data_IF_826899892075
#
_entry.id   IF_826899892075
#
_cell.length_a   1.000
_cell.length_b   1.000
_cell.length_c   1.000
_cell.angle_alpha   90.00
_cell.angle_beta   90.00
_cell.angle_gamma   90.00
#
_symmetry.space_group_name_H-M   'P 1'
#
loop_
_entity.id
_entity.type
_entity.pdbx_description
1 polymer ?
#
# COMPACT_ATOMS: atom_id res chain seq x y z
N UNK A 1 6.32 -20.44 -0.34
CA UNK A 1 6.21 -19.18 -1.68
C UNK A 1 7.22 -19.24 -2.46
N UNK A 2 7.39 -19.47 -3.74
CA UNK A 2 9.02 -19.72 -4.16
C UNK A 2 8.70 -18.32 -5.34
N UNK A 3 9.77 -17.79 -5.05
CA UNK A 3 10.20 -16.11 -6.33
C UNK A 3 10.61 -16.91 -7.69
N UNK A 4 10.42 -16.75 -8.65
CA UNK A 4 10.81 -16.98 -9.78
C UNK A 4 12.88 -16.93 -9.80
N UNK A 5 13.23 -15.93 -9.03
CA UNK A 5 14.59 -16.32 -8.46
C UNK A 5 14.80 -17.16 -7.65
N UNK A 6 13.79 -18.71 -7.30
CA UNK A 6 13.86 -18.94 -6.43
C UNK A 6 14.49 -19.18 -4.92
N UNK A 7 14.10 -17.50 -4.54
CA UNK A 7 14.29 -16.99 -3.30
C UNK A 7 12.89 -17.64 -2.08
N UNK A 8 12.80 -17.59 -1.64
CA UNK A 8 11.50 -18.36 -0.96
C UNK A 8 11.19 -17.00 0.03
N UNK A 9 10.02 -16.11 -0.05
CA UNK A 9 9.15 -15.83 0.79
C UNK A 9 8.31 -15.82 1.91
N UNK A 10 8.59 -15.74 3.14
CA UNK A 10 7.84 -15.95 4.07
C UNK A 10 6.41 -15.61 4.46
N UNK A 11 5.94 -15.68 5.12
CA UNK A 11 4.54 -14.95 5.40
C UNK A 11 5.11 -14.35 5.95
N UNK A 12 5.76 -14.50 7.25
CA UNK A 12 5.93 -13.39 8.21
C UNK A 12 6.83 -12.11 7.85
N UNK A 13 7.59 -12.61 6.25
CA UNK A 13 8.29 -11.38 6.13
C UNK A 13 7.10 -10.36 5.33
N UNK A 14 6.09 -10.75 4.45
CA UNK A 14 5.23 -10.53 3.78
C UNK A 14 4.46 -9.72 4.85
N UNK A 15 3.88 -10.45 5.87
CA UNK A 15 3.18 -9.48 6.99
C UNK A 15 4.25 -8.80 6.88
N UNK A 16 5.26 -8.28 7.89
CA UNK A 16 6.04 -6.98 8.20
C UNK A 16 6.46 -6.04 6.90
N UNK A 17 6.18 -6.65 5.88
CA UNK A 17 6.42 -6.00 4.83
C UNK A 17 4.70 -4.81 4.75
N UNK A 18 3.83 -5.58 4.62
CA UNK A 18 2.96 -4.62 4.42
C UNK A 18 2.79 -3.84 6.27
N UNK A 19 2.85 -4.41 7.28
CA UNK A 19 3.05 -3.19 8.47
C UNK A 19 3.90 -2.04 8.46
N UNK A 20 4.79 -2.65 7.62
CA UNK A 20 5.89 -1.04 7.20
C UNK A 20 4.61 -0.53 6.27
N UNK A 21 4.42 -0.60 5.54
CA UNK A 21 3.63 0.10 3.99
C UNK A 21 2.45 0.69 4.70
N UNK A 22 1.77 -0.33 5.69
CA UNK A 22 0.57 1.13 6.50
C UNK A 22 1.28 2.05 7.37
N UNK A 23 2.42 1.37 7.82
CA UNK A 23 2.60 3.13 8.32
C UNK A 23 3.04 4.31 7.72
N UNK A 24 3.71 3.82 6.19
CA UNK A 24 4.27 4.60 5.53
C UNK A 24 2.67 5.34 4.71
N UNK A 25 1.85 4.58 4.40
CA UNK A 25 0.91 5.29 4.19
C UNK A 25 -0.11 6.32 5.07
N UNK A 26 -0.03 6.08 6.57
CA UNK A 26 -0.69 6.96 7.52
C UNK A 26 0.11 8.37 7.71
N UNK A 27 1.51 8.14 7.47
CA UNK A 27 2.10 9.32 7.82
C UNK A 27 2.36 10.04 6.40
N UNK A 28 1.18 9.89 5.37
CA UNK A 28 1.15 10.79 4.18
C UNK A 28 0.12 11.88 4.84
N UNK A 29 -0.86 11.88 6.12
CA UNK A 29 -2.08 12.28 6.09
C UNK A 29 -1.35 13.53 6.79
N UNK A 30 -0.36 13.78 8.25
CA UNK A 30 0.26 14.64 8.89
C UNK A 30 1.40 15.66 7.90
N UNK A 31 1.87 14.55 6.84
CA UNK A 31 3.03 15.31 6.06
C UNK A 31 1.98 16.12 5.04
N UNK A 32 1.18 15.82 4.24
CA UNK A 32 0.30 16.65 3.78
C UNK A 32 -0.55 18.06 4.20
N UNK A 33 -0.81 17.45 5.67
CA UNK A 33 -1.54 18.79 6.39
C UNK A 33 -0.11 20.15 6.60
N UNK A 34 0.90 19.47 7.01
CA UNK A 34 1.86 20.34 7.57
C UNK A 34 2.58 20.73 6.14
N UNK A 35 2.12 20.60 5.13
CA UNK A 35 2.95 21.39 3.47
C UNK A 35 4.49 20.57 3.75
N UNK A 36 4.38 19.03 4.46
CA UNK A 36 5.67 18.53 4.04
C UNK A 36 5.67 17.74 2.71
N UNK A 37 6.71 17.32 2.02
CA UNK A 37 6.89 16.50 0.84
C UNK A 37 5.96 15.01 1.17
N UNK A 38 4.88 14.68 0.62
CA UNK A 38 4.18 13.50 0.84
C UNK A 38 3.90 12.73 -0.78
N UNK A 39 5.01 13.41 -1.38
CA UNK A 39 4.61 12.96 -3.01
C UNK A 39 5.71 12.19 -3.40
N UNK A 40 6.82 12.26 -3.09
CA UNK A 40 8.18 11.05 -3.01
C UNK A 40 7.69 10.23 -1.82
N UNK A 41 7.21 9.82 -0.60
CA UNK A 41 7.35 8.67 -0.46
C UNK A 41 6.03 7.99 -0.50
N UNK A 42 4.84 8.68 -1.59
CA UNK A 42 3.74 8.24 -2.18
C UNK A 42 4.43 7.28 -3.31
N UNK A 43 5.36 7.99 -3.73
CA UNK A 43 6.05 7.06 -5.28
C UNK A 43 6.78 5.88 -4.76
N UNK A 44 7.75 5.95 -3.85
CA UNK A 44 7.89 4.73 -3.11
C UNK A 44 7.04 3.47 -2.58
N UNK A 45 5.68 4.10 -1.75
CA UNK A 45 4.79 3.14 -1.73
C UNK A 45 4.48 2.06 -2.95
N UNK A 46 4.08 2.99 -4.17
CA UNK A 46 3.48 2.58 -5.07
C UNK A 46 4.32 1.80 -5.81
N UNK A 47 5.70 1.77 -5.95
CA UNK A 47 7.37 1.20 -6.40
C UNK A 47 6.67 -0.22 -5.82
N UNK A 48 6.88 -0.18 -4.48
CA UNK A 48 6.83 -1.66 -3.74
C UNK A 48 5.75 -2.16 -3.52
N UNK A 49 4.39 -1.76 -3.60
CA UNK A 49 3.55 -2.29 -4.02
C UNK A 49 3.63 -3.31 -5.44
N UNK A 50 3.39 -2.42 -6.35
CA UNK A 50 3.73 -2.37 -7.70
C UNK A 50 4.68 -3.91 -7.86
N UNK A 51 5.91 -4.43 -7.11
CA UNK A 51 6.80 -4.97 -7.28
C UNK A 51 6.19 -6.17 -6.35
N UNK A 52 5.16 -6.07 -5.18
CA UNK A 52 4.53 -6.91 -4.35
C UNK A 52 3.70 -7.64 -5.68
N UNK A 53 2.80 -6.80 -6.49
CA UNK A 53 2.27 -7.00 -6.71
C UNK A 53 2.39 -8.22 -7.81
N UNK A 54 3.41 -7.84 -8.70
CA UNK A 54 3.98 -8.99 -9.79
C UNK A 54 4.54 -10.33 -9.31
N UNK A 55 4.72 -10.25 -7.77
CA UNK A 55 4.85 -11.59 -7.03
C UNK A 55 3.99 -12.43 -6.81
N UNK A 56 2.91 -11.27 -5.86
CA UNK A 56 1.89 -12.24 -5.19
C UNK A 56 0.91 -12.35 -6.24
N UNK A 57 0.61 -12.98 -7.55
CA UNK A 57 -0.20 -12.94 -8.16
C UNK A 57 -1.90 -13.46 -7.93
N UNK A 58 -1.89 -14.31 -6.73
CA UNK A 58 -3.07 -14.66 -6.20
C UNK A 58 -3.73 -13.69 -5.26
N UNK A 59 -2.81 -12.33 -4.59
CA UNK A 59 -3.46 -11.06 -4.27
C UNK A 59 -3.83 -9.90 -5.19
N UNK A 60 -3.59 -10.47 -6.37
CA UNK A 60 -3.83 -8.98 -7.99
C UNK A 60 -5.04 -8.79 -7.52
N UNK A 61 -6.05 -9.01 -7.00
CA UNK A 61 -7.17 -8.47 -7.07
C UNK A 61 -7.75 -7.52 -5.73
N UNK A 62 -7.07 -7.56 -4.54
CA UNK A 62 -6.65 -6.24 -3.72
C UNK A 62 -5.76 -5.56 -3.95
N UNK A 63 -4.51 -5.97 -4.33
CA UNK A 63 -3.29 -5.41 -4.48
C UNK A 63 -3.79 -3.96 -5.42
N UNK A 64 -4.48 -4.56 -6.69
CA UNK A 64 -4.44 -3.77 -7.95
C UNK A 64 -5.49 -2.60 -7.96
N UNK A 65 -6.38 -2.71 -7.34
CA UNK A 65 -7.20 -1.47 -6.53
C UNK A 65 -6.53 -0.39 -5.80
N UNK A 66 -5.97 -1.29 -4.83
CA UNK A 66 -5.05 -0.43 -3.61
C UNK A 66 -3.89 0.62 -4.91
N UNK A 67 -3.59 0.06 -5.93
CA UNK A 67 -2.27 0.88 -6.56
C UNK A 67 -3.22 1.57 -6.92
N UNK A 68 -3.96 1.58 -7.95
CA UNK A 68 -5.11 2.63 -8.45
C UNK A 68 -5.53 4.05 -7.45
N UNK A 69 -5.86 3.34 -6.36
CA UNK A 69 -6.29 4.21 -5.45
C UNK A 69 -5.03 5.25 -4.81
N UNK A 70 -4.10 4.68 -4.38
CA UNK A 70 -2.87 5.60 -4.27
C UNK A 70 -2.18 6.36 -5.34
N UNK A 71 -2.32 6.11 -6.70
CA UNK A 71 -2.10 6.53 -7.87
C UNK A 71 -2.79 8.15 -7.88
N UNK A 72 -4.45 7.64 -7.87
CA UNK A 72 -4.85 9.01 -7.41
C UNK A 72 -5.13 9.85 -6.68
N UNK A 73 -4.44 9.86 -5.50
CA UNK A 73 -3.87 11.04 -4.70
C UNK A 73 -2.65 11.83 -5.45
N UNK A 74 -2.23 11.49 -5.86
CA UNK A 74 -1.63 12.48 -6.82
C UNK A 74 -2.20 13.83 -7.47
N UNK A 75 -3.74 13.71 -7.73
CA UNK A 75 -4.24 14.44 -8.16
C UNK A 75 -4.96 15.18 -7.49
N UNK A 76 -4.98 14.84 -5.86
CA UNK A 76 -5.75 15.46 -4.79
C UNK A 76 -4.97 16.61 -4.31
N UNK A 77 -4.11 17.63 -4.80
CA UNK A 77 -3.46 18.37 -4.68
C UNK A 77 -3.70 19.63 -4.11
N UNK A 78 -5.11 20.62 -4.01
CA UNK A 78 -5.99 21.40 -3.27
C UNK A 78 -6.76 21.37 -2.12
N UNK A 79 -6.72 22.68 -1.54
CA UNK A 79 -6.99 22.29 0.12
C UNK A 79 -8.83 21.48 0.00
N UNK A 80 -9.35 22.04 -1.10
CA UNK A 80 -10.12 22.11 -1.19
C UNK A 80 -10.81 20.09 -1.55
N UNK A 81 -9.70 18.66 -1.73
CA UNK A 81 -9.10 18.06 -2.49
C UNK A 81 -8.69 17.32 -0.72
N UNK A 82 -8.97 18.14 0.48
CA UNK A 82 -8.32 17.12 1.61
C UNK A 82 -9.60 16.34 2.29
N UNK A 83 -10.50 15.98 2.09
CA UNK A 83 -11.29 15.36 2.40
C UNK A 83 -11.36 14.07 1.65
N UNK A 84 -11.04 14.42 0.23
CA UNK A 84 -11.39 12.80 -0.84
C UNK A 84 -9.83 12.25 -0.67
N UNK A 85 -8.44 13.16 -0.32
CA UNK A 85 -7.27 12.51 0.24
C UNK A 85 -7.47 11.90 1.25
N UNK A 86 -8.11 12.09 2.02
CA UNK A 86 -7.63 11.53 3.53
C UNK A 86 -8.72 10.38 3.55
N UNK A 87 -9.92 10.44 2.94
CA UNK A 87 -11.33 9.20 2.67
C UNK A 87 -10.48 8.54 1.81
N UNK A 88 -9.59 8.49 1.14
CA UNK A 88 -8.77 7.40 0.12
C UNK A 88 -7.73 6.77 0.96
N UNK A 89 -7.01 7.89 1.51
CA UNK A 89 -6.06 7.33 2.44
C UNK A 89 -6.84 6.09 3.08
N UNK A 90 -7.92 6.12 3.59
CA UNK A 90 -8.34 5.36 4.92
C UNK A 90 -9.13 3.76 4.06
N UNK A 91 -9.33 4.27 2.73
CA UNK A 91 -9.74 2.86 2.06
C UNK A 91 -8.31 2.35 1.87
N UNK A 92 -7.36 2.75 1.23
CA UNK A 92 -6.05 2.18 1.06
C UNK A 92 -5.81 1.33 2.85
N UNK A 93 -5.56 1.82 4.05
CA UNK A 93 -5.39 1.39 5.06
C UNK A 93 -6.09 -0.02 5.04
N UNK A 94 -7.47 0.26 4.93
CA UNK A 94 -8.48 -0.74 5.01
C UNK A 94 -8.10 -2.02 4.07
N UNK A 95 -7.58 -1.69 2.94
CA UNK A 95 -7.45 -2.66 1.83
C UNK A 95 -5.59 -3.52 2.46
N UNK A 96 -5.19 -2.51 2.65
CA UNK A 96 -3.76 -3.57 3.28
C UNK A 96 -4.39 -4.19 4.42
N UNK A 97 -5.22 -3.91 5.64
CA UNK A 97 -5.38 -4.71 6.52
C UNK A 97 -6.10 -5.62 5.95
N UNK A 98 -6.89 -5.81 4.99
CA UNK A 98 -7.79 -7.13 4.72
C UNK A 98 -6.82 -8.17 3.61
N UNK A 99 -5.84 -7.76 3.28
CA UNK A 99 -4.37 -8.06 2.40
C UNK A 99 -3.85 -8.88 3.56
N UNK A 100 -3.68 -8.15 4.85
CA UNK A 100 -2.21 -9.14 5.56
C UNK A 100 -3.34 -9.84 6.07
N UNK A 101 -4.70 -9.57 6.65
CA UNK A 101 -5.55 -10.94 6.97
C UNK A 101 -5.56 -12.05 6.50
N UNK A 102 -5.65 -11.64 5.08
CA UNK A 102 -6.11 -13.03 4.15
C UNK A 102 -4.54 -13.91 4.09
N UNK A 103 -2.94 -13.12 3.96
CA UNK A 103 -1.85 -13.69 4.40
C UNK A 103 -2.00 -14.43 5.63
N UNK A 104 -2.41 -13.67 6.84
CA UNK A 104 -2.25 -14.42 8.11
C UNK A 104 -3.22 -15.61 7.87
N UNK A 105 -4.22 -15.64 6.81
CA UNK A 105 -4.76 -16.74 7.46
C UNK A 105 -4.30 -17.99 6.32
N UNK A 106 -3.68 -17.59 5.43
CA UNK A 106 -3.25 -18.39 4.43
C UNK A 106 -2.35 -19.52 4.94
N UNK A 107 -2.94 -20.78 4.61
CA UNK A 107 -2.05 -22.23 5.16
C UNK A 107 -1.33 -22.73 3.76
N UNK A 108 0.37 -22.61 4.70
CA UNK A 108 0.59 -22.60 3.22
C UNK A 108 1.31 -24.55 3.35
#
# INVERSE_FOLDING_TARGET
MVLTTGAEITKEAIIENLKKLTNQIYKLLPNREEAIDWQTPLGTIIEELSGMDRLLIEYHETLFPLLCKLQGLYDLTKEEDFFLYRRTIFECLNLLSSLKDGVSECQD
#
